data_IF_594879354357
#
_entry.id   IF_594879354357
#
_cell.length_a   1.000
_cell.length_b   1.000
_cell.length_c   1.000
_cell.angle_alpha   90.00
_cell.angle_beta   90.00
_cell.angle_gamma   90.00
#
_symmetry.space_group_name_H-M   'P 1'
#
loop_
_entity.id
_entity.type
_entity.pdbx_description
1 polymer ?
#
# COMPACT_ATOMS: atom_id res chain seq x y z
N UNK A 1 -18.64 5.39 45.98
CA UNK A 1 -19.19 5.97 45.57
C UNK A 1 -19.58 5.76 44.45
N UNK A 2 -21.05 5.95 44.09
CA UNK A 2 -22.03 5.43 43.18
C UNK A 2 -21.80 5.44 42.18
N UNK A 3 -22.29 4.34 41.19
CA UNK A 3 -21.96 4.52 39.71
C UNK A 3 -23.00 5.61 39.05
N UNK A 4 -22.63 5.91 38.17
CA UNK A 4 -23.29 7.06 37.70
C UNK A 4 -24.32 6.20 35.87
N UNK A 5 -24.94 5.89 36.65
CA UNK A 5 -26.03 5.29 35.54
C UNK A 5 -27.28 6.80 34.74
N UNK A 6 -26.42 6.46 33.36
CA UNK A 6 -26.81 7.13 32.31
C UNK A 6 -28.25 7.16 31.77
N UNK A 7 -29.33 7.75 32.17
CA UNK A 7 -30.73 7.73 31.70
C UNK A 7 -30.54 7.18 30.03
N UNK A 8 -30.89 5.99 30.07
CA UNK A 8 -31.51 5.98 28.25
C UNK A 8 -32.94 6.59 27.97
N UNK A 9 -32.64 7.77 27.32
CA UNK A 9 -33.87 8.56 26.77
C UNK A 9 -32.78 9.40 25.70
N UNK A 10 -31.87 8.84 24.46
CA UNK A 10 -31.72 9.41 23.57
C UNK A 10 -32.73 9.35 22.04
N UNK A 11 -33.36 10.27 21.97
CA UNK A 11 -34.49 9.67 20.43
C UNK A 11 -33.71 8.67 19.75
N UNK A 12 -34.44 7.64 19.45
CA UNK A 12 -34.11 6.57 18.71
C UNK A 12 -34.32 6.99 17.40
N UNK A 13 -32.75 7.45 16.94
CA UNK A 13 -32.71 7.89 15.69
C UNK A 13 -32.82 6.89 14.80
N UNK A 14 -33.71 7.01 13.74
CA UNK A 14 -33.95 6.14 12.65
C UNK A 14 -33.49 6.87 11.14
N UNK A 15 -32.20 6.08 10.41
CA UNK A 15 -32.29 6.16 9.35
C UNK A 15 -33.00 6.13 8.30
N UNK A 16 -33.47 7.59 7.82
CA UNK A 16 -33.99 7.27 6.24
C UNK A 16 -33.28 7.75 4.75
N UNK A 17 -32.52 6.60 4.77
CA UNK A 17 -31.15 6.45 3.44
C UNK A 17 -31.83 5.11 2.17
N UNK A 18 -32.15 5.55 1.28
CA UNK A 18 -32.74 4.35 0.53
C UNK A 18 -31.83 3.29 0.18
N UNK A 19 -30.46 3.43 0.52
CA UNK A 19 -29.37 2.62 0.59
C UNK A 19 -30.37 0.87 1.66
N UNK A 20 -31.18 1.81 3.06
CA UNK A 20 -31.58 0.61 3.99
C UNK A 20 -32.46 0.07 3.38
N UNK A 21 -33.28 0.89 2.51
CA UNK A 21 -34.46 -0.05 1.92
C UNK A 21 -33.86 -1.44 0.98
N UNK A 22 -32.97 -1.64 0.60
CA UNK A 22 -32.63 -2.45 -0.17
C UNK A 22 -32.95 -4.21 -0.14
N UNK A 23 -33.55 -4.35 -0.56
CA UNK A 23 -34.27 -5.43 -0.78
C UNK A 23 -33.64 -6.91 -0.33
N UNK A 24 -32.24 -6.91 -0.46
CA UNK A 24 -31.75 -7.71 0.51
C UNK A 24 -31.49 -7.45 1.85
N UNK A 25 -31.06 -6.34 2.49
CA UNK A 25 -31.33 -6.08 3.76
C UNK A 25 -32.71 -6.19 4.47
N UNK A 26 -33.87 -6.02 3.81
CA UNK A 26 -35.36 -6.48 3.99
C UNK A 26 -35.23 -7.90 4.33
N UNK A 27 -35.03 -9.20 3.10
CA UNK A 27 -34.98 -10.06 3.32
C UNK A 27 -34.20 -10.58 4.52
N UNK A 28 -33.10 -9.86 4.75
CA UNK A 28 -32.30 -10.84 6.12
C UNK A 28 -33.08 -10.27 6.93
N UNK A 29 -33.76 -9.53 7.12
CA UNK A 29 -34.51 -8.94 8.49
C UNK A 29 -35.55 -10.01 8.92
N UNK A 30 -36.56 -10.19 7.50
CA UNK A 30 -37.52 -10.70 7.40
C UNK A 30 -36.86 -12.47 8.06
N UNK A 31 -35.71 -12.91 7.32
CA UNK A 31 -35.17 -14.30 7.83
C UNK A 31 -34.99 -14.48 9.11
N UNK A 32 -34.30 -13.34 10.12
CA UNK A 32 -34.45 -13.30 11.37
C UNK A 32 -35.18 -13.18 11.94
N UNK A 33 -36.60 -12.55 11.91
CA UNK A 33 -37.83 -12.39 12.32
C UNK A 33 -38.24 -13.86 12.94
N UNK A 34 -38.20 -14.93 11.47
CA UNK A 34 -38.79 -15.87 11.45
C UNK A 34 -38.08 -16.98 12.20
N UNK A 35 -37.05 -16.82 12.37
CA UNK A 35 -36.00 -17.46 13.02
C UNK A 35 -36.16 -17.01 14.43
N UNK A 36 -36.89 -15.74 15.23
CA UNK A 36 -36.84 -15.02 16.93
C UNK A 36 -35.43 -14.66 17.07
N UNK A 37 -34.17 -14.28 15.38
CA UNK A 37 -33.25 -13.87 15.84
C UNK A 37 -32.85 -12.15 16.11
N UNK A 38 -32.46 -11.47 16.57
CA UNK A 38 -32.05 -10.00 16.54
C UNK A 38 -30.91 -10.20 15.66
N UNK A 39 -30.88 -9.04 14.63
CA UNK A 39 -30.09 -9.10 13.80
C UNK A 39 -29.90 -7.44 13.30
N UNK A 40 -28.71 -7.30 12.88
CA UNK A 40 -28.16 -5.78 12.52
C UNK A 40 -26.96 -5.63 11.62
N UNK A 41 -26.95 -4.45 10.76
CA UNK A 41 -25.73 -4.30 9.72
C UNK A 41 -25.24 -3.50 10.23
N UNK A 42 -23.52 -3.64 10.75
CA UNK A 42 -22.72 -3.76 11.96
C UNK A 42 -21.42 -2.68 11.00
N UNK A 43 -20.51 -1.88 11.50
CA UNK A 43 -19.36 -1.68 11.12
C UNK A 43 -19.10 -0.55 9.85
N UNK A 44 -18.27 -0.92 9.20
CA UNK A 44 -17.69 -0.37 7.90
C UNK A 44 -18.70 0.12 7.25
N UNK A 45 -19.82 -0.54 7.31
CA UNK A 45 -20.74 -0.41 6.10
C UNK A 45 -21.61 0.83 6.68
N UNK A 46 -22.05 0.65 7.96
CA UNK A 46 -23.04 1.83 8.61
C UNK A 46 -22.05 2.66 8.56
N UNK A 47 -21.20 2.91 8.91
CA UNK A 47 -20.08 3.97 9.03
C UNK A 47 -19.85 4.87 7.43
N UNK A 48 -19.81 3.53 6.52
CA UNK A 48 -19.94 4.53 4.85
C UNK A 48 -20.82 4.74 4.28
N UNK A 49 -22.05 4.36 4.75
CA UNK A 49 -23.34 4.65 4.62
C UNK A 49 -23.90 6.26 5.07
N UNK A 50 -23.10 6.46 6.55
CA UNK A 50 -23.63 7.89 7.17
C UNK A 50 -22.28 9.01 6.11
N UNK A 51 -21.01 8.53 6.02
CA UNK A 51 -20.00 9.46 4.97
C UNK A 51 -20.96 9.23 3.52
N UNK A 52 -22.30 8.73 2.86
CA UNK A 52 -22.43 8.64 1.55
C UNK A 52 -21.31 7.77 0.46
N UNK A 53 -20.38 7.30 1.33
CA UNK A 53 -19.19 6.42 0.42
C UNK A 53 -19.86 5.25 -0.02
N UNK A 54 -19.12 4.61 -1.03
CA UNK A 54 -19.79 3.05 -1.62
C UNK A 54 -18.90 2.35 -0.64
N UNK A 55 -19.53 1.04 -0.51
CA UNK A 55 -19.63 -0.49 0.46
C UNK A 55 -20.06 -1.43 -0.13
N UNK A 56 -19.70 -1.95 -0.51
CA UNK A 56 -20.00 -3.83 -0.76
C UNK A 56 -20.01 -4.65 0.06
N UNK A 57 -19.22 -4.42 1.12
CA UNK A 57 -19.51 -5.29 2.20
C UNK A 57 -20.08 -5.03 3.29
N UNK A 58 -21.09 -6.12 3.53
CA UNK A 58 -22.31 -5.79 4.26
C UNK A 58 -21.70 -6.99 5.53
N UNK A 59 -21.49 -6.53 7.05
CA UNK A 59 -21.36 -7.00 8.15
C UNK A 59 -22.74 -7.41 9.16
N UNK A 60 -23.11 -8.87 9.24
CA UNK A 60 -24.61 -8.57 9.96
C UNK A 60 -24.14 -9.55 11.24
N UNK A 61 -24.63 -8.99 12.72
CA UNK A 61 -23.91 -9.38 13.49
C UNK A 61 -25.24 -9.83 13.66
N UNK A 62 -25.66 -10.77 14.19
CA UNK A 62 -26.72 -11.68 14.97
C UNK A 62 -27.04 -11.98 16.68
N UNK A 63 -27.86 -11.47 17.19
CA UNK A 63 -27.86 -12.10 18.75
C UNK A 63 -28.13 -13.63 19.11
N UNK A 64 -27.39 -14.57 18.58
CA UNK A 64 -27.25 -16.26 18.41
C UNK A 64 -26.46 -16.24 17.00
N UNK A 65 -26.87 -17.76 16.67
CA UNK A 65 -26.36 -18.18 15.24
C UNK A 65 -26.65 -17.57 14.20
N UNK A 66 -25.27 -16.65 14.19
CA UNK A 66 -25.32 -16.05 12.24
C UNK A 66 -24.76 -16.94 11.28
N UNK A 67 -24.37 -18.32 11.61
CA UNK A 67 -24.35 -19.55 10.55
C UNK A 67 -26.09 -19.64 10.53
N UNK A 68 -26.73 -20.05 11.43
CA UNK A 68 -28.08 -20.30 11.24
C UNK A 68 -29.20 -19.54 10.18
N UNK A 69 -28.57 -18.18 10.82
CA UNK A 69 -29.21 -16.73 9.58
C UNK A 69 -28.52 -16.94 8.32
N UNK A 70 -27.36 -16.99 8.10
CA UNK A 70 -26.67 -17.11 6.91
C UNK A 70 -27.23 -18.61 5.94
N UNK A 71 -27.51 -19.21 6.29
CA UNK A 71 -27.87 -20.89 5.82
C UNK A 71 -29.34 -20.07 5.40
N UNK A 72 -30.36 -20.12 5.90
CA UNK A 72 -31.43 -19.69 5.63
C UNK A 72 -31.62 -18.31 4.49
N UNK A 73 -30.64 -17.31 5.26
CA UNK A 73 -30.68 -16.31 3.86
C UNK A 73 -29.99 -16.70 2.64
N UNK A 74 -29.02 -17.42 2.36
CA UNK A 74 -28.73 -18.20 1.01
C UNK A 74 -29.98 -19.19 0.07
N UNK A 75 -30.59 -20.11 1.17
CA UNK A 75 -31.82 -20.20 0.40
C UNK A 75 -32.65 -19.27 -0.08
N UNK A 76 -33.35 -18.49 0.56
CA UNK A 76 -33.87 -17.66 0.15
C UNK A 76 -33.65 -16.65 -1.35
N UNK A 77 -32.25 -16.06 -1.23
CA UNK A 77 -31.66 -15.92 -2.16
C UNK A 77 -31.59 -16.69 -3.46
N UNK A 78 -31.90 -17.64 -3.06
CA UNK A 78 -32.03 -18.95 -4.18
C UNK A 78 -30.77 -18.88 -5.28
N UNK A 79 -31.35 -19.51 -6.66
CA UNK A 79 -30.03 -19.90 -7.82
C UNK A 79 -28.84 -18.69 -7.57
N UNK A 80 -27.82 -18.89 -7.71
CA UNK A 80 -26.65 -18.37 -7.69
C UNK A 80 -26.00 -17.49 -6.27
N UNK A 81 -26.59 -18.15 -5.20
CA UNK A 81 -25.88 -17.82 -3.75
C UNK A 81 -24.86 -19.07 -3.00
N UNK A 82 -23.89 -18.26 -2.85
CA UNK A 82 -22.64 -19.38 -2.77
C UNK A 82 -22.61 -19.24 -1.01
N UNK A 83 -22.81 -20.02 -0.11
CA UNK A 83 -22.26 -20.17 1.39
C UNK A 83 -21.07 -20.91 1.62
N UNK A 84 -20.60 -20.40 2.37
CA UNK A 84 -19.71 -20.59 3.10
C UNK A 84 -19.26 -20.53 4.26
N UNK A 85 -19.43 -21.76 5.11
CA UNK A 85 -19.63 -21.90 6.72
C UNK A 85 -18.46 -22.01 7.19
N UNK A 86 -17.65 -20.88 8.30
CA UNK A 86 -16.35 -20.86 9.34
C UNK A 86 -16.43 -21.36 10.76
N UNK A 87 -16.86 -22.44 10.70
CA UNK A 87 -17.55 -23.45 12.01
C UNK A 87 -16.59 -22.69 13.34
N UNK A 88 -15.10 -22.77 13.09
CA UNK A 88 -14.33 -22.47 14.01
C UNK A 88 -14.43 -20.90 14.42
N UNK A 89 -14.75 -20.48 14.02
CA UNK A 89 -14.84 -18.28 14.23
C UNK A 89 -16.34 -18.08 14.17
N UNK A 90 -17.79 -18.91 13.77
CA UNK A 90 -18.70 -18.95 14.38
C UNK A 90 -19.47 -18.08 13.18
N UNK A 91 -18.42 -17.73 12.06
CA UNK A 91 -19.31 -16.45 11.01
C UNK A 91 -19.57 -17.65 9.84
N UNK A 92 -20.51 -17.20 8.91
CA UNK A 92 -20.78 -17.69 7.54
C UNK A 92 -20.85 -16.50 6.91
N UNK A 93 -20.47 -16.70 5.21
CA UNK A 93 -20.42 -15.61 4.18
C UNK A 93 -21.17 -16.41 3.34
N UNK A 94 -22.06 -15.36 2.96
CA UNK A 94 -23.18 -15.25 1.33
C UNK A 94 -22.40 -14.63 0.23
N UNK A 95 -22.28 -15.11 -1.04
CA UNK A 95 -22.09 -14.52 -2.31
C UNK A 95 -22.99 -14.69 -3.06
N UNK A 96 -22.93 -13.38 -3.46
CA UNK A 96 -24.59 -13.83 -4.75
C UNK A 96 -24.35 -12.81 -6.03
N UNK A 97 -23.28 -13.04 -7.25
CA UNK A 97 -22.64 -12.13 -8.25
C UNK A 97 -21.95 -10.98 -7.00
N UNK A 98 -21.91 -9.70 -7.35
CA UNK A 98 -21.49 -8.74 -6.37
C UNK A 98 -21.40 -8.68 -5.17
N UNK A 99 -22.48 -8.97 -4.63
CA UNK A 99 -23.17 -9.19 -3.39
C UNK A 99 -21.85 -9.90 -2.79
N UNK A 100 -21.67 -9.50 -1.31
CA UNK A 100 -21.06 -10.29 -0.24
C UNK A 100 -21.71 -9.87 0.72
N UNK A 101 -22.09 -10.46 1.40
CA UNK A 101 -22.61 -10.76 3.17
C UNK A 101 -22.00 -11.49 4.01
N UNK A 102 -21.36 -11.22 4.81
CA UNK A 102 -20.66 -11.72 6.52
C UNK A 102 -21.96 -11.90 7.34
N UNK A 103 -21.96 -12.96 8.04
CA UNK A 103 -22.90 -13.05 8.82
C UNK A 103 -22.27 -13.64 10.57
N UNK A 104 -21.98 -12.83 11.63
CA UNK A 104 -21.13 -13.32 12.69
C UNK A 104 -22.16 -12.85 13.92
N UNK A 105 -21.98 -13.81 14.98
CA UNK A 105 -23.12 -14.04 15.85
C UNK A 105 -22.37 -13.09 17.04
N UNK A 106 -23.16 -12.17 17.61
CA UNK A 106 -22.41 -11.22 18.51
C UNK A 106 -21.85 -12.19 19.45
N UNK A 107 -20.71 -11.42 20.03
CA UNK A 107 -19.79 -11.99 20.68
C UNK A 107 -19.27 -11.18 21.93
N UNK A 108 -18.87 -11.75 23.13
CA UNK A 108 -17.93 -11.60 24.02
C UNK A 108 -16.88 -11.73 23.77
N UNK A 109 -15.69 -11.02 23.65
CA UNK A 109 -13.97 -11.67 23.98
C UNK A 109 -13.25 -11.67 24.99
N UNK A 110 -12.72 -11.93 25.51
CA UNK A 110 -11.33 -12.05 26.78
C UNK A 110 -9.87 -12.34 26.00
N UNK A 111 -9.19 -11.66 26.21
CA UNK A 111 -7.71 -11.60 25.95
C UNK A 111 -6.66 -12.06 27.03
N UNK A 112 -5.71 -12.89 26.18
CA UNK A 112 -4.77 -12.93 27.20
C UNK A 112 -3.48 -12.03 26.69
N UNK A 113 -2.93 -11.32 28.17
CA UNK A 113 -1.51 -10.30 27.70
C UNK A 113 -0.75 -10.83 26.43
N UNK A 114 -0.19 -12.28 26.46
CA UNK A 114 1.01 -12.81 25.14
C UNK A 114 0.22 -13.14 24.56
N UNK A 115 -1.01 -12.91 23.68
CA UNK A 115 -1.96 -13.57 23.07
C UNK A 115 -2.70 -12.47 22.50
N UNK A 116 -2.65 -12.52 21.15
CA UNK A 116 -4.00 -11.81 20.26
C UNK A 116 -5.34 -12.36 20.12
N UNK A 117 -5.25 -13.76 20.01
CA UNK A 117 -6.79 -14.80 19.71
C UNK A 117 -7.13 -14.58 20.86
N UNK A 118 -8.38 -14.42 20.47
CA UNK A 118 -9.10 -13.64 21.91
C UNK A 118 -9.58 -15.35 22.44
N UNK A 119 -10.56 -15.26 23.41
CA UNK A 119 -11.65 -16.46 24.14
C UNK A 119 -12.69 -15.87 23.90
N UNK A 120 -13.34 -16.92 23.34
CA UNK A 120 -14.56 -16.01 22.31
C UNK A 120 -15.67 -16.71 22.91
N UNK A 121 -17.02 -15.98 23.25
CA UNK A 121 -18.59 -16.59 23.90
C UNK A 121 -19.39 -15.81 23.05
N UNK A 122 -20.62 -16.66 23.04
CA UNK A 122 -21.91 -15.79 22.59
C UNK A 122 -22.25 -15.08 23.51
N UNK A 123 -22.76 -13.52 23.10
CA UNK A 123 -22.58 -11.91 23.36
C UNK A 123 -23.97 -11.36 23.18
N UNK A 124 -24.38 -10.20 24.03
CA UNK A 124 -25.12 -9.55 23.23
C UNK A 124 -24.66 -8.34 22.22
N UNK A 125 -25.26 -7.51 21.42
CA UNK A 125 -25.37 -6.98 20.69
C UNK A 125 -24.19 -5.72 21.16
N UNK A 126 -24.78 -5.05 22.55
CA UNK A 126 -23.67 -4.07 23.29
C UNK A 126 -22.40 -4.87 23.68
N UNK A 127 -22.05 -6.34 24.00
CA UNK A 127 -20.94 -7.24 23.97
C UNK A 127 -19.95 -6.85 23.33
N UNK A 128 -20.97 -6.94 21.52
CA UNK A 128 -20.15 -7.05 20.47
C UNK A 128 -19.72 -5.55 20.17
N UNK A 129 -20.40 -4.40 20.27
CA UNK A 129 -20.31 -3.22 20.22
C UNK A 129 -18.93 -2.88 21.00
N UNK A 130 -18.81 -2.87 22.49
CA UNK A 130 -17.65 -2.84 23.09
C UNK A 130 -16.21 -3.41 22.73
N UNK A 131 -16.00 -4.51 22.36
CA UNK A 131 -14.80 -4.48 22.03
C UNK A 131 -14.48 -4.38 20.05
N UNK A 132 -15.24 -3.48 19.59
CA UNK A 132 -14.67 -3.35 18.13
C UNK A 132 -13.58 -2.03 18.67
N UNK A 133 -13.23 -1.65 17.11
CA UNK A 133 -11.65 -1.02 17.79
C UNK A 133 -12.02 0.63 17.94
N UNK A 134 -13.36 0.89 16.71
CA UNK A 134 -13.27 2.33 16.71
C UNK A 134 -14.86 2.50 16.85
N UNK A 135 -15.13 3.99 17.42
CA UNK A 135 -16.20 4.49 18.01
C UNK A 135 -17.56 4.26 16.23
N UNK A 136 -16.76 4.76 15.50
CA UNK A 136 -17.23 5.43 13.92
C UNK A 136 -17.76 3.50 13.42
N UNK A 137 -16.98 2.39 14.03
CA UNK A 137 -16.98 1.15 13.35
C UNK A 137 -17.96 0.02 14.47
N UNK A 138 -18.51 1.19 15.64
CA UNK A 138 -19.18 0.31 16.50
C UNK A 138 -20.79 0.96 15.79
N UNK A 139 -21.51 1.51 15.79
CA UNK A 139 -22.19 1.74 14.91
C UNK A 139 -23.08 0.72 14.27
N UNK A 140 -24.74 0.08 15.04
CA UNK A 140 -25.33 -0.96 13.81
C UNK A 140 -26.67 -0.50 13.83
N UNK A 141 -27.24 -0.71 12.61
CA UNK A 141 -28.34 -0.48 12.04
C UNK A 141 -28.94 -1.48 12.31
N UNK A 142 -30.68 -1.62 13.25
CA UNK A 142 -31.50 -3.35 13.11
C UNK A 142 -32.22 -3.36 11.92
N UNK A 143 -32.44 -4.49 11.45
CA UNK A 143 -32.91 -5.30 10.44
C UNK A 143 -34.10 -5.96 10.78
N UNK A 144 -34.62 -6.05 11.93
CA UNK A 144 -35.34 -6.97 12.56
C UNK A 144 -36.73 -5.92 12.07
N UNK A 145 -38.18 -6.35 11.77
CA UNK A 145 -39.39 -5.24 11.49
C UNK A 145 -40.01 -4.23 12.31
N UNK A 146 -39.69 -4.75 13.18
CA UNK A 146 -40.33 -3.89 14.45
C UNK A 146 -39.58 -2.45 14.67
N UNK A 147 -38.09 -2.66 14.55
CA UNK A 147 -37.10 -2.03 14.94
C UNK A 147 -36.64 -1.62 13.67
N UNK A 148 -37.25 -1.36 12.45
CA UNK A 148 -35.82 -1.36 11.16
C UNK A 148 -35.38 0.10 10.67
N UNK A 149 -34.58 0.33 10.70
CA UNK A 149 -33.61 1.27 10.29
C UNK A 149 -33.66 2.30 11.24
N UNK A 150 -33.61 1.57 12.58
CA UNK A 150 -32.97 2.02 14.17
C UNK A 150 -31.44 1.95 13.99
N UNK A 151 -31.05 3.29 14.43
CA UNK A 151 -29.70 3.03 14.61
C UNK A 151 -29.31 3.08 16.01
N UNK A 152 -28.15 1.94 16.15
CA UNK A 152 -27.66 1.85 18.04
C UNK A 152 -26.01 2.72 17.74
N UNK A 153 -26.11 3.68 18.35
CA UNK A 153 -24.79 4.19 18.59
C UNK A 153 -24.19 4.84 19.92
N UNK A 154 -23.61 3.61 20.99
CA UNK A 154 -23.87 3.94 21.92
C UNK A 154 -22.64 4.30 22.75
N UNK A 155 -21.71 4.89 21.55
CA UNK A 155 -20.19 5.81 22.15
C UNK A 155 -20.02 6.87 21.26
N UNK A 156 -21.51 7.57 20.90
CA UNK A 156 -21.74 9.00 19.94
C UNK A 156 -20.60 8.49 18.60
N UNK A 157 -20.48 7.67 18.04
CA UNK A 157 -19.80 7.75 16.41
C UNK A 157 -20.32 8.49 15.63
N UNK A 158 -21.87 8.68 15.50
CA UNK A 158 -22.24 10.07 14.63
C UNK A 158 -21.00 10.81 14.92
N UNK A 159 -21.09 11.56 16.20
CA UNK A 159 -20.65 12.53 16.24
C UNK A 159 -19.08 12.48 16.24
N UNK A 160 -18.29 11.46 16.25
CA UNK A 160 -17.03 11.12 15.92
C UNK A 160 -16.73 11.36 14.39
N UNK A 161 -17.85 10.93 13.17
CA UNK A 161 -18.37 10.95 12.20
C UNK A 161 -17.89 12.41 11.77
N UNK A 162 -18.59 13.35 12.23
CA UNK A 162 -18.79 14.81 12.22
C UNK A 162 -17.80 15.30 12.61
N UNK A 163 -17.47 15.18 13.39
CA UNK A 163 -15.37 15.79 14.04
C UNK A 163 -14.47 15.38 13.76
N UNK A 164 -14.66 14.24 12.68
CA UNK A 164 -13.42 13.90 11.82
C UNK A 164 -12.32 12.95 12.58
N UNK A 165 -13.38 11.78 13.86
CA UNK A 165 -12.02 11.88 14.66
C UNK A 165 -12.04 10.15 14.70
N UNK A 166 -11.23 9.58 15.07
CA UNK A 166 -11.17 8.02 15.36
C UNK A 166 -10.83 8.26 16.61
N UNK A 167 -11.35 7.26 17.63
CA UNK A 167 -11.64 7.11 19.01
C UNK A 167 -11.63 5.71 19.28
N UNK A 168 -11.64 4.98 20.33
CA UNK A 168 -11.90 3.39 20.78
C UNK A 168 -12.93 3.39 21.97
N UNK A 169 -14.02 2.83 21.08
CA UNK A 169 -15.28 2.60 22.21
C UNK A 169 -15.11 2.82 23.56
N UNK A 170 -14.16 2.44 24.18
CA UNK A 170 -13.75 2.04 25.71
C UNK A 170 -12.33 2.47 25.59
N UNK A 171 -11.74 2.09 27.14
CA UNK A 171 -10.23 2.65 27.38
C UNK A 171 -9.27 2.20 26.03
N UNK A 172 -8.24 2.92 25.39
CA UNK A 172 -7.55 2.90 24.31
C UNK A 172 -6.37 1.65 24.97
N UNK A 173 -5.83 2.35 25.97
CA UNK A 173 -5.29 0.81 26.41
C UNK A 173 -5.18 0.09 26.93
N UNK A 174 -6.83 -0.79 27.18
CA UNK A 174 -6.93 -2.26 27.36
C UNK A 174 -7.10 -2.20 25.62
N UNK A 175 -8.06 -1.49 24.80
CA UNK A 175 -8.02 -1.53 23.52
C UNK A 175 -7.16 -2.26 22.73
N UNK A 176 -5.86 -1.94 23.04
CA UNK A 176 -4.65 -1.56 22.59
C UNK A 176 -3.78 -3.13 22.99
N UNK A 177 -3.81 -3.63 24.06
CA UNK A 177 -3.08 -4.38 24.61
C UNK A 177 -4.54 -5.80 24.58
N UNK A 178 -5.63 -5.85 24.07
CA UNK A 178 -6.29 -6.48 23.57
C UNK A 178 -5.91 -7.57 22.46
N UNK A 179 -5.47 -6.43 21.04
CA UNK A 179 -5.49 -6.31 19.82
C UNK A 179 -4.36 -5.27 19.29
N UNK A 180 -3.00 -5.88 19.70
CA UNK A 180 -2.07 -4.23 18.98
C UNK A 180 -2.11 -4.00 17.64
N UNK A 181 -2.72 -4.57 16.67
CA UNK A 181 -3.03 -4.34 15.78
C UNK A 181 -4.43 -3.20 15.44
N UNK A 182 -4.91 -3.15 16.24
CA UNK A 182 -5.77 -1.96 15.99
C UNK A 182 -4.87 -0.93 16.11
N UNK A 183 -3.77 0.01 16.50
CA UNK A 183 -3.11 0.61 16.14
C UNK A 183 -2.94 0.76 15.10
N UNK A 184 -2.31 0.12 13.95
CA UNK A 184 -2.04 0.43 13.16
C UNK A 184 -3.32 0.57 11.96
N UNK A 185 -4.84 0.20 12.49
CA UNK A 185 -5.95 0.30 12.31
C UNK A 185 -6.25 1.60 11.96
N UNK A 186 -5.73 1.74 13.42
CA UNK A 186 -6.12 3.33 13.78
C UNK A 186 -5.62 4.69 12.74
N UNK A 187 -4.05 4.43 12.52
CA UNK A 187 -3.34 5.21 11.52
C UNK A 187 -3.95 4.97 10.36
N UNK A 188 -4.72 3.64 9.93
CA UNK A 188 -5.17 3.35 8.66
C UNK A 188 -6.44 4.11 8.08
N UNK A 189 -7.23 4.15 9.22
CA UNK A 189 -8.39 4.97 8.95
C UNK A 189 -8.24 6.30 9.25
N UNK A 190 -7.59 6.87 10.16
CA UNK A 190 -7.09 8.34 9.78
C UNK A 190 -6.74 8.77 8.40
N UNK A 191 -5.77 7.79 8.34
CA UNK A 191 -5.73 7.79 6.90
C UNK A 191 -6.16 8.10 5.83
N UNK A 192 -6.77 7.34 5.50
CA UNK A 192 -8.36 6.23 4.71
C UNK A 192 -9.37 7.42 4.19
N UNK A 193 -9.95 7.92 5.64
CA UNK A 193 -10.67 8.78 5.69
C UNK A 193 -10.56 10.28 6.31
N UNK A 194 -8.73 10.82 6.06
CA UNK A 194 -8.86 12.09 6.90
C UNK A 194 -9.43 12.83 8.18
N UNK A 195 -9.30 11.69 8.59
CA UNK A 195 -9.49 12.54 10.24
C UNK A 195 -8.55 12.12 11.06
N UNK A 196 -8.31 12.76 11.98
CA UNK A 196 -7.58 13.34 13.62
C UNK A 196 -7.41 11.35 14.41
N UNK A 197 -6.90 11.74 14.62
CA UNK A 197 -7.04 10.85 16.14
C UNK A 197 -7.57 11.75 17.43
N UNK A 198 -7.94 10.96 18.57
CA UNK A 198 -8.33 11.49 19.26
C UNK A 198 -7.38 11.52 20.31
N UNK A 199 -6.96 12.65 21.19
CA UNK A 199 -5.54 12.78 21.84
C UNK A 199 -5.39 11.16 22.75
N UNK A 200 -6.12 11.20 23.52
CA UNK A 200 -5.65 10.19 24.52
C UNK A 200 -5.66 8.36 23.49
N UNK A 201 -6.40 8.23 22.23
CA UNK A 201 -6.23 7.19 21.27
C UNK A 201 -4.69 7.48 20.85
N UNK A 202 -4.49 8.63 20.58
CA UNK A 202 -3.02 8.84 20.26
C UNK A 202 -2.06 8.42 21.10
N UNK A 203 -2.01 9.17 22.70
CA UNK A 203 -1.11 8.68 23.55
C UNK A 203 -1.00 7.48 23.76
N UNK A 204 -1.91 6.57 23.93
CA UNK A 204 -1.92 4.66 24.08
C UNK A 204 -1.43 4.29 23.02
N UNK A 205 -1.74 5.17 21.66
CA UNK A 205 -0.61 3.97 20.56
C UNK A 205 0.88 3.89 21.11
N UNK A 206 1.56 5.44 21.42
CA UNK A 206 2.79 5.53 21.89
C UNK A 206 2.84 4.54 22.98
N UNK A 207 2.08 4.92 24.10
CA UNK A 207 2.41 3.90 25.03
C UNK A 207 2.40 2.66 25.21
N UNK A 208 1.33 2.15 23.89
CA UNK A 208 1.77 0.22 23.47
C UNK A 208 2.11 0.03 22.30
N UNK A 209 2.93 1.30 22.32
CA UNK A 209 3.67 0.73 20.47
C UNK A 209 4.85 -0.42 20.37
N UNK A 210 5.42 -0.99 21.54
CA UNK A 210 5.97 -1.98 22.01
C UNK A 210 5.43 -3.28 21.35
N UNK A 211 4.13 -3.33 22.16
CA UNK A 211 3.05 -4.60 21.63
C UNK A 211 2.92 -4.87 20.30
N UNK A 212 3.41 -4.21 19.57
CA UNK A 212 3.60 -4.44 17.82
C UNK A 212 4.35 -5.51 17.62
N UNK A 213 5.31 -5.82 18.18
CA UNK A 213 6.29 -6.95 18.29
C UNK A 213 5.71 -8.89 18.80
N UNK A 214 4.33 -8.38 18.82
CA UNK A 214 3.55 -9.86 18.74
C UNK A 214 2.72 -9.85 17.29
N UNK A 215 2.57 -9.06 16.66
CA UNK A 215 1.58 -8.98 15.02
C UNK A 215 2.47 -9.57 14.01
N UNK A 216 2.15 -10.60 13.52
CA UNK A 216 2.81 -10.92 12.56
C UNK A 216 2.76 -10.11 11.60
N UNK A 217 4.29 -9.98 10.30
CA UNK A 217 4.82 -9.42 9.78
C UNK A 217 3.62 -8.99 8.89
N UNK A 218 2.87 -10.07 7.83
CA UNK A 218 2.23 -10.29 6.81
C UNK A 218 0.84 -9.40 7.53
N UNK A 219 0.23 -9.37 8.83
CA UNK A 219 -0.76 -8.21 9.07
C UNK A 219 -0.36 -6.72 9.14
N UNK A 220 0.88 -6.68 9.30
CA UNK A 220 1.42 -5.53 9.48
C UNK A 220 1.28 -4.73 7.91
N UNK A 221 1.84 -5.21 6.86
CA UNK A 221 1.93 -5.63 5.54
C UNK A 221 0.58 -5.24 5.19
N UNK A 222 -0.59 -5.90 5.24
CA UNK A 222 -1.67 -5.54 4.81
C UNK A 222 -2.23 -4.25 4.93
N UNK A 223 -1.90 -3.52 6.62
CA UNK A 223 -2.59 -2.68 6.77
C UNK A 223 -1.39 -1.15 6.21
N UNK A 224 -0.20 -1.11 5.93
CA UNK A 224 0.40 -0.60 5.42
C UNK A 224 0.16 -0.45 3.77
N UNK A 225 -0.02 -1.61 2.97
CA UNK A 225 -0.34 -1.66 1.96
C UNK A 225 -1.82 -1.16 1.85
N UNK A 226 -2.44 -1.05 2.99
CA UNK A 226 -4.01 0.11 2.63
C UNK A 226 -3.67 1.46 2.97
N UNK A 227 -2.68 1.90 3.72
CA UNK A 227 -2.30 2.99 3.83
C UNK A 227 -1.53 4.11 2.64
N UNK A 228 -0.85 2.89 1.79
CA UNK A 228 -0.15 3.21 0.59
C UNK A 228 -0.91 3.46 -0.42
N UNK A 229 -2.23 3.10 -0.81
CA UNK A 229 -2.98 3.14 -1.66
C UNK A 229 -4.09 4.00 -1.01
N UNK A 230 -4.45 5.13 0.13
CA UNK A 230 -5.03 5.97 0.30
C UNK A 230 -4.50 7.36 -0.41
N UNK A 231 -5.22 8.32 -0.51
CA UNK A 231 -5.21 9.75 -0.96
C UNK A 231 -4.26 10.24 -0.63
N UNK A 232 -3.61 10.61 0.41
CA UNK A 232 -2.89 10.93 1.06
C UNK A 232 -1.82 10.31 2.03
N UNK A 233 -0.71 9.12 1.57
CA UNK A 233 -0.14 8.33 2.22
C UNK A 233 0.72 8.86 3.28
N UNK A 234 1.58 9.98 2.80
CA UNK A 234 2.14 10.75 3.97
C UNK A 234 1.95 10.67 5.18
N UNK A 235 0.54 11.35 5.30
CA UNK A 235 -0.18 11.55 6.61
C UNK A 235 -0.42 10.12 7.59
N UNK A 236 -0.37 8.95 7.24
CA UNK A 236 -0.15 7.75 7.70
C UNK A 236 1.60 7.54 8.05
N UNK A 237 2.09 7.50 7.58
CA UNK A 237 3.48 7.73 7.48
C UNK A 237 3.93 8.65 8.48
N UNK A 238 3.60 9.89 8.89
CA UNK A 238 3.78 10.53 9.63
C UNK A 238 3.07 10.21 11.13
N UNK A 239 1.76 9.88 11.01
CA UNK A 239 1.24 9.37 12.33
C UNK A 239 2.29 7.94 12.62
N UNK A 240 2.56 7.02 11.86
CA UNK A 240 3.32 5.80 12.58
C UNK A 240 4.96 6.45 13.20
N UNK A 241 5.23 7.57 12.58
CA UNK A 241 6.43 8.01 13.06
C UNK A 241 6.30 8.86 14.28
N UNK A 242 5.19 9.59 14.42
CA UNK A 242 4.94 10.41 15.30
C UNK A 242 4.42 9.78 16.79
N UNK A 243 3.25 8.22 16.51
CA UNK A 243 3.20 7.50 17.56
C UNK A 243 4.69 6.67 18.17
N UNK A 244 5.74 6.34 17.41
CA UNK A 244 6.72 5.33 17.73
C UNK A 244 6.29 3.97 17.58
N UNK A 245 5.67 3.74 16.57
CA UNK A 245 5.47 2.43 15.63
C UNK A 245 6.18 2.79 14.77
N UNK A 246 6.74 3.34 14.12
CA UNK A 246 7.34 3.22 12.34
C UNK A 246 8.87 2.88 13.37
N UNK A 247 9.14 3.01 14.05
CA UNK A 247 11.11 2.91 14.69
C UNK A 247 10.99 0.97 14.43
N UNK A 248 9.60 0.58 15.00
CA UNK A 248 9.24 -0.75 15.25
C UNK A 248 9.40 -1.68 14.08
N UNK A 249 8.29 -1.04 13.69
CA UNK A 249 7.65 -1.88 11.94
C UNK A 249 8.85 -1.32 10.40
N UNK A 250 9.45 -0.88 10.63
CA UNK A 250 10.43 -0.31 9.33
C UNK A 250 11.44 1.06 10.41
N UNK A 251 12.29 0.33 10.68
CA UNK A 251 13.66 1.30 11.22
C UNK A 251 13.97 1.47 10.16
N UNK A 252 14.48 0.65 8.67
CA UNK A 252 14.95 1.68 7.49
C UNK A 252 14.33 3.12 6.96
N UNK A 253 13.07 3.23 7.36
CA UNK A 253 12.69 4.26 7.00
C UNK A 253 12.36 5.24 8.35
N UNK A 254 12.71 4.87 9.28
CA UNK A 254 12.45 5.83 10.02
C UNK A 254 14.14 6.34 10.45
N UNK A 255 15.64 5.72 9.60
CA UNK A 255 16.71 6.01 9.22
C UNK A 255 16.53 7.00 8.50
N UNK A 256 15.76 7.67 7.41
CA UNK A 256 15.28 8.92 6.89
C UNK A 256 15.53 10.26 7.12
N UNK A 257 14.85 9.82 8.83
CA UNK A 257 14.72 11.12 9.41
C UNK A 257 16.05 11.99 9.71
N UNK A 258 15.43 13.40 9.64
CA UNK A 258 16.76 14.44 10.73
C UNK A 258 18.43 15.00 9.58
N UNK A 259 18.49 15.75 9.89
CA UNK A 259 19.19 16.95 8.91
C UNK A 259 20.79 17.01 10.08
N UNK A 260 21.43 16.85 9.20
CA UNK A 260 23.06 16.72 10.23
C UNK A 260 23.56 18.16 9.31
N UNK A 261 24.01 18.94 10.35
CA UNK A 261 25.15 20.38 9.86
C UNK A 261 26.61 19.86 10.27
N UNK A 262 26.96 20.66 9.24
CA UNK A 262 28.09 20.63 9.25
C UNK A 262 29.12 21.29 8.32
N UNK A 263 29.95 22.34 9.33
CA UNK A 263 30.64 23.51 8.33
C UNK A 263 29.61 24.80 7.71
N UNK A 264 28.25 25.24 8.94
CA UNK A 264 27.11 25.85 8.10
C UNK A 264 26.39 24.90 6.80
N UNK A 265 26.60 23.89 6.46
CA UNK A 265 26.16 23.11 5.41
C UNK A 265 25.04 21.72 5.97
N UNK A 266 23.82 22.16 5.64
CA UNK A 266 22.34 21.14 6.04
C UNK A 266 22.49 20.31 4.66
N UNK A 267 21.90 18.85 4.90
CA UNK A 267 21.19 18.68 3.60
C UNK A 267 19.56 18.76 4.02
N UNK A 268 18.94 18.33 3.15
CA UNK A 268 17.36 18.14 3.13
C UNK A 268 16.90 17.26 4.25
N UNK A 269 15.55 16.90 4.68
CA UNK A 269 15.37 16.10 5.96
C UNK A 269 14.70 14.70 4.82
N UNK A 270 15.39 13.53 4.29
CA UNK A 270 15.10 12.77 3.13
C UNK A 270 14.08 11.90 3.94
N UNK A 271 13.45 12.06 4.58
CA UNK A 271 11.84 11.79 5.24
C UNK A 271 10.93 11.94 4.69
N UNK A 272 11.00 13.78 4.97
CA UNK A 272 9.80 14.33 4.73
C UNK A 272 9.60 14.70 3.08
N UNK A 273 11.34 14.34 2.91
CA UNK A 273 11.17 14.62 0.95
C UNK A 273 10.31 13.22 0.06
N UNK A 274 11.06 12.49 0.66
CA UNK A 274 10.27 10.65 0.43
C UNK A 274 8.60 10.88 0.73
N UNK A 275 8.34 11.37 1.60
CA UNK A 275 7.27 11.63 1.93
C UNK A 275 6.22 12.55 0.74
N UNK A 276 6.90 13.33 0.39
CA UNK A 276 6.51 14.47 -0.49
C UNK A 276 6.20 14.04 -1.76
N UNK A 277 7.64 12.78 -2.36
CA UNK A 277 7.44 12.41 -3.34
C UNK A 277 6.27 11.50 -3.72
N UNK A 278 5.92 10.60 -3.13
CA UNK A 278 4.89 9.50 -2.12
C UNK A 278 3.21 10.72 -2.56
N UNK A 279 3.59 11.46 -1.92
CA UNK A 279 1.94 12.19 -2.26
C UNK A 279 1.62 12.51 -3.42
N UNK A 280 2.82 13.42 -4.11
CA UNK A 280 2.95 13.87 -5.98
C UNK A 280 2.75 12.59 -6.66
N UNK A 281 3.29 11.29 -5.99
CA UNK A 281 2.82 10.27 -7.23
C UNK A 281 1.40 9.43 -6.92
N UNK A 282 0.79 9.90 -5.44
CA UNK A 282 -0.10 9.38 -5.02
C UNK A 282 -1.44 9.77 -6.21
N UNK A 283 -0.95 11.38 -7.05
CA UNK A 283 -1.98 11.98 -7.29
C UNK A 283 -2.05 11.91 -8.74
N UNK A 284 -1.28 11.04 -9.83
CA UNK A 284 -1.25 10.45 -10.76
C UNK A 284 -1.17 9.00 -10.99
N UNK A 285 -0.95 7.93 -9.87
CA UNK A 285 -0.78 6.42 -9.99
C UNK A 285 -1.64 5.83 -8.77
N UNK A 286 -2.06 4.84 -9.40
CA UNK A 286 -2.74 3.98 -8.06
C UNK A 286 -1.93 2.69 -7.99
N UNK A 287 -1.07 2.61 -8.66
CA UNK A 287 -0.14 1.19 -8.69
C UNK A 287 0.41 1.40 -7.17
N UNK A 288 -0.06 0.04 -6.55
CA UNK A 288 0.72 0.01 -5.05
C UNK A 288 2.06 -0.01 -5.28
N UNK A 289 2.79 -0.51 -5.92
CA UNK A 289 4.14 -1.12 -6.32
C UNK A 289 5.10 0.28 -6.67
N UNK A 290 4.50 0.56 -7.55
CA UNK A 290 5.16 1.90 -7.72
C UNK A 290 5.37 3.37 -6.71
N UNK A 291 3.83 3.37 -5.74
CA UNK A 291 4.23 3.59 -4.42
C UNK A 291 5.44 3.46 -3.97
N UNK A 292 5.26 2.33 -3.80
CA UNK A 292 6.60 1.54 -2.82
C UNK A 292 7.93 1.84 -3.10
N UNK A 293 8.28 2.11 -4.43
CA UNK A 293 9.04 2.46 -5.05
C UNK A 293 9.10 3.58 -4.61
N UNK A 294 8.43 4.96 -4.97
CA UNK A 294 8.56 6.36 -3.83
C UNK A 294 9.01 6.43 -3.27
N UNK A 295 8.43 5.29 -2.26
CA UNK A 295 8.87 5.49 -0.83
C UNK A 295 9.96 5.25 -0.20
N UNK A 296 10.48 4.09 -1.31
CA UNK A 296 12.32 3.13 -0.97
C UNK A 296 13.08 3.82 -1.87
N UNK A 297 12.89 4.80 -2.91
CA UNK A 297 14.10 5.41 -3.91
C UNK A 297 15.15 5.95 -3.31
N UNK A 298 14.83 6.50 -2.18
CA UNK A 298 15.94 7.20 -1.11
C UNK A 298 16.47 6.59 0.07
N UNK A 299 16.10 5.25 0.30
CA UNK A 299 16.48 4.40 1.09
C UNK A 299 18.01 4.30 1.22
N UNK A 300 18.80 4.23 0.33
CA UNK A 300 20.14 4.29 0.24
C UNK A 300 20.95 5.36 0.89
N UNK A 301 20.06 6.49 0.92
CA UNK A 301 20.91 7.66 1.26
C UNK A 301 21.80 7.69 2.78
N UNK A 302 21.37 7.08 3.98
CA UNK A 302 21.78 6.50 5.12
C UNK A 302 23.33 5.92 4.84
N UNK A 303 23.39 4.76 3.93
CA UNK A 303 24.57 4.21 4.16
C UNK A 303 25.04 4.59 3.31
N UNK A 304 25.01 5.51 2.06
CA UNK A 304 25.90 6.79 1.33
C UNK A 304 25.94 7.79 1.48
N UNK A 305 25.90 8.40 2.73
CA UNK A 305 26.08 9.39 2.99
C UNK A 305 27.65 9.53 3.07
N UNK A 306 28.29 10.46 2.64
CA UNK A 306 29.80 11.10 3.45
C UNK A 306 29.71 12.69 3.06
N UNK A 307 30.78 13.01 3.83
CA UNK A 307 31.15 14.60 3.83
C UNK A 307 32.58 14.83 2.96
N UNK A 308 32.17 15.72 2.25
CA UNK A 308 32.84 16.32 1.37
C UNK A 308 33.16 17.69 1.31
N UNK A 309 34.32 18.50 1.59
CA UNK A 309 34.73 19.24 2.06
C UNK A 309 35.05 20.67 1.21
N UNK A 310 34.15 20.32 -0.29
CA UNK A 310 34.24 21.12 -1.53
C UNK A 310 32.40 20.96 -1.66
N UNK A 311 32.21 20.31 -1.93
CA UNK A 311 31.02 19.13 -2.27
C UNK A 311 29.33 19.41 -0.54
N UNK A 312 30.01 19.38 0.39
CA UNK A 312 29.24 19.36 1.36
C UNK A 312 28.83 17.97 1.51
N UNK A 313 27.22 17.34 2.54
CA UNK A 313 27.04 16.21 2.31
C UNK A 313 26.52 15.40 0.91
N UNK A 314 27.46 14.44 0.44
CA UNK A 314 27.14 13.54 -0.75
C UNK A 314 26.70 12.37 -0.04
N UNK A 315 25.79 11.74 -1.75
CA UNK A 315 24.66 10.85 -1.50
C UNK A 315 25.16 9.57 -2.50
N UNK A 316 26.70 9.75 -3.09
CA UNK A 316 27.34 8.80 -4.19
C UNK A 316 26.45 7.36 -4.02
N UNK A 317 26.00 6.91 -5.15
CA UNK A 317 25.47 5.16 -5.98
C UNK A 317 24.13 4.79 -4.66
N UNK A 318 23.57 5.99 -3.92
CA UNK A 318 22.36 5.64 -2.80
C UNK A 318 21.42 4.81 -4.05
N UNK A 319 21.00 4.72 -5.61
CA UNK A 319 20.44 3.93 -5.90
C UNK A 319 20.61 3.12 -5.92
N UNK A 320 21.83 2.82 -6.27
CA UNK A 320 22.34 1.09 -6.32
C UNK A 320 22.30 0.36 -4.76
N UNK A 321 22.43 1.16 -3.67
CA UNK A 321 22.67 1.04 -2.62
C UNK A 321 21.04 0.58 -2.07
N UNK A 322 20.06 1.23 -2.43
CA UNK A 322 18.93 0.94 -2.27
C UNK A 322 18.30 -0.24 -2.67
N UNK A 323 18.71 0.03 -4.34
CA UNK A 323 18.02 -1.30 -4.75
C UNK A 323 18.51 -2.87 -4.24
N UNK A 324 19.88 -2.77 -4.02
CA UNK A 324 20.44 -3.96 -3.01
C UNK A 324 19.57 -4.36 -1.73
N UNK A 325 19.09 -3.01 -0.53
CA UNK A 325 18.00 -3.42 0.23
C UNK A 325 17.22 -3.76 -0.18
N UNK A 326 16.59 -3.49 -1.12
CA UNK A 326 14.63 -4.07 -1.42
C UNK A 326 14.51 -5.69 -0.90
N UNK A 327 15.07 -6.49 -1.42
CA UNK A 327 14.95 -7.97 -0.84
C UNK A 327 14.64 -7.97 0.11
N UNK A 328 16.00 -7.41 0.96
CA UNK A 328 15.82 -7.92 2.59
C UNK A 328 14.82 -6.92 3.09
N UNK A 329 14.53 -6.08 2.77
CA UNK A 329 13.74 -5.11 3.01
C UNK A 329 12.00 -5.51 2.54
N UNK A 330 11.72 -6.33 1.61
CA UNK A 330 10.77 -7.18 1.03
C UNK A 330 10.28 -8.00 1.72
N UNK A 331 11.51 -9.10 2.03
CA UNK A 331 11.48 -9.83 3.52
C UNK A 331 11.18 -9.99 4.54
N UNK A 332 11.59 -8.63 5.56
CA UNK A 332 11.39 -8.35 6.68
C UNK A 332 9.87 -7.75 6.53
N UNK A 333 9.30 -7.02 5.80
CA UNK A 333 8.11 -6.51 6.03
C UNK A 333 6.89 -7.84 5.46
N UNK A 334 7.66 -8.77 4.77
CA UNK A 334 6.30 -9.57 4.16
C UNK A 334 5.43 -9.26 3.21
N UNK A 335 6.22 -8.80 2.27
CA UNK A 335 5.80 -8.36 1.25
C UNK A 335 6.12 -9.45 0.17
N UNK A 336 5.56 -9.36 -1.37
CA UNK A 336 5.76 -10.25 -2.24
C UNK A 336 7.45 -10.85 -2.76
N UNK A 337 7.77 -11.78 -2.62
CA UNK A 337 9.02 -12.10 -3.14
C UNK A 337 9.32 -12.26 -4.74
N UNK A 338 8.89 -11.42 -5.50
CA UNK A 338 8.64 -12.44 -6.77
C UNK A 338 8.84 -10.55 -7.49
N UNK A 339 7.89 -11.11 -8.83
CA UNK A 339 8.08 -9.79 -10.09
C UNK A 339 7.55 -8.55 -9.28
N UNK A 340 6.85 -8.59 -8.13
CA UNK A 340 6.65 -6.83 -7.81
C UNK A 340 7.77 -6.47 -6.87
N UNK A 341 9.00 -7.18 -6.15
CA UNK A 341 9.79 -6.97 -5.55
C UNK A 341 10.81 -6.10 -6.81
N UNK A 342 10.98 -7.53 -7.81
CA UNK A 342 11.72 -7.30 -9.16
C UNK A 342 12.06 -5.39 -9.75
N UNK A 343 10.41 -5.88 -9.86
CA UNK A 343 10.19 -4.23 -10.48
C UNK A 343 9.98 -3.14 -9.53
N UNK A 344 10.23 -3.36 -8.09
CA UNK A 344 10.23 -1.77 -7.10
C UNK A 344 12.05 -1.65 -7.30
N UNK A 345 12.44 -2.76 -7.29
CA UNK A 345 14.01 -2.43 -6.93
C UNK A 345 14.71 -2.27 -8.17
N UNK A 346 13.52 -2.45 -9.42
CA UNK A 346 14.40 -1.25 -10.60
C UNK A 346 13.93 -0.32 -10.95
N UNK A 347 12.83 -0.21 -10.22
CA UNK A 347 12.39 1.66 -9.89
C UNK A 347 13.48 1.92 -9.48
N UNK A 348 13.83 1.33 -8.00
CA UNK A 348 14.90 2.38 -7.09
C UNK A 348 16.09 2.21 -8.05
N UNK A 349 16.67 1.42 -8.50
CA UNK A 349 17.92 1.33 -9.30
C UNK A 349 17.79 2.22 -10.31
N UNK A 350 16.96 2.72 -11.58
CA UNK A 350 16.41 3.54 -12.21
C UNK A 350 16.15 5.22 -12.50
N UNK A 351 15.67 5.57 -10.94
CA UNK A 351 15.30 6.72 -10.46
C UNK A 351 16.34 7.87 -11.05
N UNK A 352 17.59 7.68 -11.08
CA UNK A 352 18.32 8.38 -10.85
C UNK A 352 18.87 9.00 -12.18
N UNK A 353 18.91 8.31 -13.62
CA UNK A 353 18.99 7.84 -14.92
C UNK A 353 18.34 9.25 -15.43
N UNK A 354 16.47 8.87 -15.51
CA UNK A 354 16.04 10.29 -16.16
C UNK A 354 16.25 11.65 -15.84
N UNK A 355 16.88 11.68 -14.27
CA UNK A 355 17.16 13.24 -13.77
C UNK A 355 18.68 13.20 -14.62
N UNK A 356 19.81 12.83 -14.58
CA UNK A 356 20.75 12.74 -14.93
C UNK A 356 20.88 13.25 -16.79
N UNK A 357 19.71 12.66 -17.11
CA UNK A 357 19.63 13.32 -18.91
C UNK A 357 18.93 14.61 -18.97
N UNK A 358 18.51 15.33 -18.30
CA UNK A 358 18.10 16.22 -18.33
C UNK A 358 19.42 17.65 -17.55
N UNK A 359 20.37 17.15 -17.00
CA UNK A 359 21.30 18.05 -16.46
C UNK A 359 22.40 18.33 -17.64
N UNK A 360 22.99 16.82 -18.24
CA UNK A 360 23.46 16.90 -19.26
C UNK A 360 22.67 16.82 -20.80
N UNK A 361 24.02 17.05 -22.10
CA UNK A 361 23.28 16.95 -23.69
C UNK A 361 22.59 15.65 -23.75
N UNK A 362 21.32 15.46 -23.86
CA UNK A 362 20.82 13.98 -24.16
C UNK A 362 21.15 13.87 -25.11
N UNK A 363 21.80 12.33 -25.14
CA UNK A 363 22.55 11.91 -26.72
C UNK A 363 21.71 10.68 -26.55
N UNK A 364 21.45 10.11 -28.01
CA UNK A 364 20.77 9.29 -28.49
C UNK A 364 20.89 7.93 -27.64
N UNK A 365 22.59 7.53 -27.40
CA UNK A 365 22.68 6.49 -27.32
C UNK A 365 22.62 6.44 -25.25
N UNK A 366 22.61 7.13 -24.53
CA UNK A 366 21.84 7.68 -22.77
C UNK A 366 20.51 7.41 -23.05
N UNK A 367 19.76 7.79 -24.03
CA UNK A 367 18.36 7.48 -24.13
C UNK A 367 17.74 6.25 -24.81
N UNK A 368 18.49 5.09 -25.37
CA UNK A 368 18.65 3.69 -25.74
C UNK A 368 19.02 2.91 -24.80
N UNK A 369 20.28 3.50 -23.96
CA UNK A 369 20.31 2.55 -22.53
C UNK A 369 18.97 2.83 -21.45
N UNK A 370 18.73 4.13 -21.48
CA UNK A 370 17.46 4.40 -20.45
C UNK A 370 16.33 3.27 -21.19
N UNK A 371 15.94 2.88 -22.38
CA UNK A 371 14.61 2.47 -23.11
C UNK A 371 14.63 1.14 -22.61
N UNK A 372 16.39 0.28 -23.06
CA UNK A 372 16.82 -1.01 -22.58
C UNK A 372 16.59 -1.54 -21.74
N UNK A 373 16.62 -0.57 -20.43
CA UNK A 373 17.23 -1.09 -18.99
C UNK A 373 15.90 -0.74 -18.65
N UNK A 374 15.06 -0.08 -18.27
CA UNK A 374 13.33 0.12 -18.09
C UNK A 374 12.65 -0.96 -18.74
N UNK A 375 12.77 -0.98 -19.90
CA UNK A 375 12.00 -1.92 -20.96
C UNK A 375 9.98 -1.29 -20.99
N UNK A 376 9.55 -1.87 -20.86
CA UNK A 376 8.15 -2.03 -20.20
C UNK A 376 7.60 -0.98 -19.17
N UNK A 377 8.54 -0.60 -18.34
CA UNK A 377 8.20 0.03 -16.89
C UNK A 377 8.93 1.31 -17.53
N UNK A 378 9.12 1.89 -18.38
CA UNK A 378 10.04 3.21 -18.85
C UNK A 378 8.66 4.33 -18.26
N UNK A 379 7.36 4.08 -18.65
CA UNK A 379 6.57 5.23 -18.51
C UNK A 379 6.47 5.16 -16.90
N UNK A 380 6.43 4.17 -16.09
CA UNK A 380 6.26 4.70 -14.53
C UNK A 380 7.26 5.04 -14.04
N UNK A 381 8.91 4.27 -14.33
CA UNK A 381 9.89 5.22 -14.03
C UNK A 381 10.11 6.72 -14.24
N UNK A 382 9.25 7.61 -15.12
CA UNK A 382 9.10 8.54 -15.51
C UNK A 382 8.35 9.16 -15.09
N UNK A 383 6.78 8.45 -14.26
CA UNK A 383 6.00 9.42 -13.27
C UNK A 383 6.69 9.43 -11.66
N UNK A 384 7.49 8.16 -11.37
CA UNK A 384 8.15 8.38 -10.25
C UNK A 384 9.25 9.62 -10.33
N UNK A 385 10.27 9.97 -11.77
CA UNK A 385 10.94 11.02 -11.55
C UNK A 385 10.38 12.38 -11.71
N UNK A 386 9.11 12.53 -12.12
CA UNK A 386 8.42 13.41 -11.92
C UNK A 386 8.12 14.13 -10.71
N UNK A 387 7.74 13.15 -10.14
CA UNK A 387 7.24 13.05 -8.71
C UNK A 387 8.00 13.67 -7.82
N UNK A 388 9.55 13.16 -7.75
CA UNK A 388 10.92 13.23 -7.40
C UNK A 388 10.68 14.65 -7.20
N UNK A 389 10.30 15.76 -8.04
CA UNK A 389 10.79 17.45 -8.20
C UNK A 389 10.01 17.71 -7.24
N UNK A 390 10.46 18.13 -6.08
CA UNK A 390 9.79 18.85 -5.09
C UNK A 390 10.46 19.92 -4.69
N UNK A 391 11.21 20.73 -5.83
CA UNK A 391 11.82 22.27 -5.42
C UNK A 391 10.72 22.92 -5.31
N UNK A 392 10.66 24.38 -4.02
CA UNK A 392 9.75 25.03 -3.95
C UNK A 392 10.01 26.66 -4.82
N UNK A 393 11.29 26.27 -6.12
CA UNK A 393 11.49 27.17 -6.89
C UNK A 393 10.38 27.05 -8.23
N UNK A 394 9.58 27.82 -8.23
CA UNK A 394 8.34 26.91 -9.51
C UNK A 394 9.19 27.30 -11.24
N UNK A 395 10.22 28.22 -11.18
CA UNK A 395 11.12 28.16 -12.43
C UNK A 395 11.71 26.89 -12.54
N UNK A 396 12.29 26.51 -11.54
CA UNK A 396 13.43 25.27 -11.65
C UNK A 396 12.85 24.07 -12.20
N UNK A 397 11.03 24.21 -10.90
CA UNK A 397 10.36 23.15 -11.47
C UNK A 397 9.62 22.80 -12.57
N UNK A 398 9.48 24.04 -13.53
CA UNK A 398 8.82 23.93 -14.60
C UNK A 398 9.51 23.89 -15.85
N UNK A 399 11.23 24.17 -15.37
CA UNK A 399 12.20 23.55 -16.40
C UNK A 399 12.84 22.14 -15.82
N UNK A 400 12.40 21.53 -14.68
CA UNK A 400 12.66 20.59 -14.61
C UNK A 400 11.65 19.52 -15.72
N UNK A 401 10.30 19.84 -15.61
CA UNK A 401 9.37 19.11 -16.51
C UNK A 401 9.38 19.43 -18.04
N UNK A 402 9.76 20.68 -18.40
CA UNK A 402 9.89 20.80 -19.91
C UNK A 402 10.87 19.58 -20.47
N UNK A 403 12.50 20.08 -19.76
CA UNK A 403 13.33 18.99 -19.84
C UNK A 403 12.47 17.58 -19.79
N UNK A 404 11.87 17.11 -19.06
CA UNK A 404 11.26 15.53 -19.04
C UNK A 404 10.56 15.09 -20.10
N UNK A 405 9.60 16.81 -20.61
CA UNK A 405 9.16 15.67 -22.00
C UNK A 405 10.23 15.94 -23.07
N UNK A 406 10.97 16.87 -23.02
CA UNK A 406 12.08 16.68 -24.25
C UNK A 406 12.28 15.34 -24.57
N UNK A 407 13.01 14.85 -22.88
CA UNK A 407 13.44 13.32 -22.94
C UNK A 407 11.89 12.25 -23.37
N UNK A 408 10.93 12.25 -22.98
CA UNK A 408 9.85 11.55 -23.67
C UNK A 408 9.91 11.69 -25.05
N UNK A 409 9.45 13.26 -25.61
CA UNK A 409 9.59 12.94 -26.92
C UNK A 409 10.66 12.29 -27.71
N UNK A 410 11.94 12.33 -27.43
CA UNK A 410 13.07 11.84 -27.70
C UNK A 410 13.31 10.10 -27.40
N UNK A 411 12.48 9.76 -26.50
CA UNK A 411 12.06 7.93 -26.24
C UNK A 411 11.16 7.83 -27.38
N UNK A 412 10.32 8.30 -27.53
CA UNK A 412 9.22 8.17 -28.68
C UNK A 412 10.12 8.13 -29.99
N UNK A 413 10.89 8.66 -30.08
CA UNK A 413 11.41 9.11 -31.81
C UNK A 413 12.57 7.69 -31.84
N UNK A 414 13.29 7.71 -30.78
CA UNK A 414 14.11 6.40 -30.83
C UNK A 414 13.64 5.13 -30.62
N UNK A 415 12.23 4.89 -30.10
CA UNK A 415 11.66 3.43 -30.34
C UNK A 415 11.18 3.61 -31.23
N UNK A 416 10.52 4.23 -31.88
CA UNK A 416 9.78 3.97 -33.34
C UNK A 416 10.99 3.81 -34.34
N UNK A 417 12.24 4.52 -34.15
CA UNK A 417 13.33 4.20 -35.35
C UNK A 417 14.03 3.01 -34.99
N UNK A 418 14.66 2.73 -33.83
CA UNK A 418 15.66 2.03 -33.51
C UNK A 418 14.83 0.50 -32.89
N UNK A 419 13.68 0.78 -32.44
CA UNK A 419 12.72 -0.75 -31.55
C UNK A 419 13.63 -1.34 -30.50
N UNK A 420 14.62 -0.10 -29.78
CA UNK A 420 15.50 -0.46 -28.72
C UNK A 420 14.82 -0.91 -27.45
N UNK A 421 13.15 -1.02 -27.19
CA UNK A 421 12.76 -1.44 -25.77
C UNK A 421 12.49 -3.25 -26.00
N UNK A 422 13.10 -3.64 -25.46
CA UNK A 422 12.94 -5.22 -24.96
C UNK A 422 13.96 -6.04 -26.10
N UNK A 423 14.86 -5.12 -26.48
CA UNK A 423 15.65 -5.61 -27.92
C UNK A 423 16.12 -6.72 -27.40
N UNK A 424 16.51 -7.93 -28.17
CA UNK A 424 17.53 -8.91 -27.87
C UNK A 424 18.48 -8.96 -29.12
N UNK A 425 19.79 -9.46 -28.35
CA UNK A 425 20.80 -9.40 -29.79
C UNK A 425 20.67 -9.78 -31.13
N UNK A 426 20.62 -9.41 -32.17
CA UNK A 426 19.89 -10.03 -33.40
C UNK A 426 21.09 -11.58 -33.67
N UNK A 427 22.26 -11.53 -33.44
CA UNK A 427 22.75 -12.81 -33.19
C UNK A 427 22.66 -13.71 -32.01
N UNK A 428 22.57 -14.99 -31.74
CA UNK A 428 22.02 -15.50 -30.53
C UNK A 428 23.86 -16.50 -30.44
N UNK A 429 23.54 -16.79 -29.04
CA UNK A 429 24.96 -17.47 -28.50
C UNK A 429 25.23 -18.54 -29.26
N UNK A 430 24.31 -19.31 -29.55
CA UNK A 430 24.47 -21.29 -30.11
C UNK A 430 24.88 -20.69 -32.09
N UNK A 431 24.98 -19.05 -32.52
CA UNK A 431 25.19 -19.18 -33.84
C UNK A 431 26.53 -18.46 -33.67
N UNK A 432 27.18 -17.57 -32.19
CA UNK A 432 28.27 -17.60 -32.60
C UNK A 432 29.79 -18.49 -31.74
N UNK A 433 28.79 -19.45 -31.07
CA UNK A 433 29.65 -21.04 -30.86
C UNK A 433 29.77 -21.68 -31.91
N UNK A 434 28.81 -21.82 -32.95
CA UNK A 434 28.92 -22.30 -34.41
C UNK A 434 29.67 -21.79 -35.26
N UNK A 435 29.65 -20.66 -35.60
CA UNK A 435 30.21 -19.13 -36.07
C UNK A 435 32.31 -19.78 -36.03
N UNK A 436 32.54 -20.06 -34.77
CA UNK A 436 34.02 -20.01 -33.83
C UNK A 436 34.13 -21.11 -33.16
N UNK A 437 33.12 -22.32 -33.78
CA UNK A 437 33.90 -23.69 -33.39
C UNK A 437 33.99 -23.42 -31.80
N UNK A 438 33.22 -22.68 -30.86
CA UNK A 438 33.83 -22.30 -29.73
C UNK A 438 32.38 -23.51 -28.57
N UNK A 439 32.94 -24.13 -27.66
CA UNK A 439 32.21 -24.57 -26.43
C UNK A 439 31.59 -23.40 -25.73
N UNK A 440 30.24 -23.06 -25.10
CA UNK A 440 29.86 -22.92 -24.15
C UNK A 440 31.26 -21.94 -22.94
N UNK A 441 31.16 -21.03 -22.98
CA UNK A 441 32.23 -19.91 -22.48
C UNK A 441 32.07 -18.54 -21.72
N UNK A 442 32.81 -17.73 -21.34
CA UNK A 442 32.67 -16.21 -21.27
C UNK A 442 32.46 -15.50 -22.23
N UNK A 443 33.27 -15.78 -22.94
CA UNK A 443 33.71 -15.15 -24.87
C UNK A 443 32.57 -15.39 -25.51
N UNK A 444 31.96 -16.27 -25.60
CA UNK A 444 30.21 -16.21 -26.08
C UNK A 444 29.02 -15.01 -25.12
N UNK A 445 29.54 -14.97 -24.20
CA UNK A 445 29.10 -14.06 -23.60
C UNK A 445 29.53 -12.33 -23.61
N UNK A 446 30.75 -12.53 -23.45
CA UNK A 446 31.43 -10.65 -24.24
C UNK A 446 31.11 -10.42 -25.64
N UNK A 447 31.18 -11.26 -26.35
CA UNK A 447 30.91 -11.39 -28.02
C UNK A 447 29.10 -10.69 -27.73
N UNK A 448 28.43 -10.95 -27.16
CA UNK A 448 27.15 -10.87 -27.01
C UNK A 448 26.85 -9.61 -26.60
N UNK A 449 27.60 -9.19 -25.40
CA UNK A 449 27.61 -7.90 -24.79
C UNK A 449 28.17 -7.14 -25.36
N UNK A 450 28.96 -7.14 -26.42
CA UNK A 450 29.54 -5.81 -27.26
C UNK A 450 28.55 -5.61 -28.04
N UNK A 451 28.05 -7.14 -29.03
CA UNK A 451 27.12 -6.45 -30.11
C UNK A 451 26.17 -5.65 -29.60
N UNK A 452 25.31 -5.65 -27.78
CA UNK A 452 24.31 -4.94 -27.85
C UNK A 452 24.73 -3.88 -27.14
N UNK A 453 26.11 -3.62 -27.00
CA UNK A 453 26.81 -2.39 -26.17
C UNK A 453 26.78 -1.48 -27.61
N UNK A 454 27.34 -2.22 -28.28
CA UNK A 454 27.53 -1.17 -29.99
C UNK A 454 26.17 -0.65 -30.82
N UNK A 455 24.98 -1.44 -30.36
CA UNK A 455 23.75 -1.21 -30.80
C UNK A 455 23.27 -0.08 -29.97
N UNK A 456 23.55 -0.46 -28.64
CA UNK A 456 22.91 0.92 -27.72
C UNK A 456 23.17 2.64 -28.02
N UNK A 457 24.87 1.90 -28.25
CA UNK A 457 25.65 3.32 -28.49
C UNK A 457 25.47 4.08 -29.84
N UNK A 458 24.84 3.08 -31.33
CA UNK A 458 24.44 3.62 -32.49
C UNK A 458 25.45 3.33 -32.94
N UNK A 459 26.82 2.66 -32.23
CA UNK A 459 27.98 2.20 -33.55
C UNK A 459 27.41 1.60 -34.80
N UNK A 460 25.98 0.27 -34.42
CA UNK A 460 25.67 -0.62 -35.54
C UNK A 460 23.98 -0.53 -35.35
N UNK A 461 23.48 -0.54 -36.65
CA UNK A 461 22.00 -0.76 -36.46
C UNK A 461 21.77 -2.24 -35.45
N UNK A 462 20.45 -1.82 -34.90
CA UNK A 462 19.86 -3.45 -34.56
C UNK A 462 19.42 -4.36 -35.83
N UNK A 463 20.15 -4.32 -36.75
CA UNK A 463 19.85 -5.43 -37.98
C UNK A 463 20.78 -6.94 -37.48
N UNK A 464 20.34 -7.91 -37.76
CA UNK A 464 21.44 -9.37 -38.15
C UNK A 464 22.70 -9.07 -38.77
N UNK A 465 22.69 -8.54 -40.13
CA UNK A 465 23.85 -8.29 -41.10
C UNK A 465 24.96 -7.37 -40.20
N UNK A 466 24.56 -6.67 -39.54
CA UNK A 466 25.49 -5.25 -38.94
C UNK A 466 26.08 -5.92 -37.78
N UNK A 467 25.09 -6.73 -36.93
CA UNK A 467 25.83 -7.74 -35.89
C UNK A 467 26.48 -8.68 -36.30
N UNK A 468 26.38 -9.02 -36.78
CA UNK A 468 27.51 -10.46 -37.72
C UNK A 468 28.46 -9.75 -38.07
N UNK A 469 28.58 -9.54 -38.63
CA UNK A 469 29.96 -8.50 -39.05
C UNK A 469 30.76 -8.10 -38.07
N UNK A 470 29.93 -7.09 -36.81
CA UNK A 470 30.63 -6.59 -35.80
C UNK A 470 31.38 -7.82 -34.93
N UNK A 471 30.65 -9.32 -34.58
CA UNK A 471 31.20 -9.85 -34.05
C UNK A 471 32.78 -10.42 -34.48
N UNK A 472 32.72 -10.62 -36.37
CA UNK A 472 33.09 -11.34 -36.96
C UNK A 472 34.60 -10.18 -36.69
N UNK A 473 34.23 -9.03 -36.76
CA UNK A 473 35.52 -8.09 -36.40
C UNK A 473 36.29 -7.64 -35.02
N UNK A 474 35.49 -8.01 -34.34
CA UNK A 474 35.88 -8.24 -32.82
C UNK A 474 36.53 -9.66 -32.64
N UNK A 475 36.42 -10.66 -33.11
CA UNK A 475 37.01 -11.95 -33.13
C UNK A 475 38.43 -12.14 -33.70
N UNK A 476 38.47 -11.19 -35.08
CA UNK A 476 39.46 -11.36 -35.49
C UNK A 476 40.97 -10.07 -34.42
N UNK A 477 40.19 -9.62 -33.91
CA UNK A 477 41.10 -8.38 -33.05
C UNK A 477 41.31 -9.10 -32.01
N UNK A 478 40.33 -10.03 -31.67
CA UNK A 478 40.99 -11.22 -30.11
C UNK A 478 41.97 -12.24 -30.27
N UNK A 479 41.97 -12.34 -31.52
CA UNK A 479 43.32 -13.20 -32.20
C UNK A 479 44.39 -12.90 -32.45
N UNK A 480 44.78 -11.20 -32.53
CA UNK A 480 46.30 -10.86 -32.67
C UNK A 480 46.57 -9.88 -31.44
#
# INVERSE_FOLDING_TARGET
MSPFIWSRSSPKMKINDPKIENPVLRLIGETADQLGLECYVIGGWVRDLLLHRPSDDIDVVVVGSGISLAEEVAKRLGKGAHLSVFKTYGTAQVKRGDLELEFVGARRESYQHDSRNPIVEDGTLEEDQNRRDFTINAMAICLNKERYGELLDPFDGIGDLERCIIRTPLDPDITFDDDPLRMMRAVRFATQLGFNLDGETFDAIARNATRMNIITRERIAEELNKIMLSRRPSEGWILLDKTGLLPIIFPELAALKGVEVKDGRGHKDVFYHTLKVLDNLAETSDNLWLRWAALLHDIGKPKSKQWDPQAGWTFRNHNYIGAKMIPRIFAKLKLPLNDKMEYVKKMVDLHMRPINLIEDTVTDSAVRRLLFEAGDDIEDLMLLCDADITSRNEEKKARFHRNYQLVRQKMVELEERDRIRNFQPPVKGDEIMEMFHLEPCSLVGELKAAVKDAILDGIIPNEYKAAKAYIIELWQKKQK
#
